data_IF_928181744764
#
_entry.id   IF_928181744764
#
_cell.length_a   1.000
_cell.length_b   1.000
_cell.length_c   1.000
_cell.angle_alpha   90.00
_cell.angle_beta   90.00
_cell.angle_gamma   90.00
#
_symmetry.space_group_name_H-M   'P 1'
#
loop_
_entity.id
_entity.type
_entity.pdbx_description
1 polymer ?
#
# COMPACT_ATOMS: atom_id res chain seq x y z
N UNK A 1 4.88 -13.69 12.78
CA UNK A 1 3.84 -14.17 11.53
C UNK A 1 4.32 -15.80 11.46
N UNK A 2 5.27 -16.40 10.87
CA UNK A 2 5.06 -17.95 10.50
C UNK A 2 4.54 -18.83 11.84
N UNK A 3 5.49 -18.72 12.69
CA UNK A 3 5.33 -19.37 14.21
C UNK A 3 3.36 -19.07 14.49
N UNK A 4 2.87 -18.21 14.17
CA UNK A 4 1.36 -17.78 14.27
C UNK A 4 0.60 -18.29 13.56
N UNK A 5 1.11 -18.80 12.45
CA UNK A 5 0.42 -19.45 10.99
C UNK A 5 0.05 -20.56 10.90
N UNK A 6 1.78 -21.22 11.90
CA UNK A 6 1.19 -22.75 12.24
C UNK A 6 0.57 -23.00 13.72
N UNK A 7 0.95 -22.19 14.69
CA UNK A 7 0.02 -22.40 15.67
C UNK A 7 -1.84 -22.30 15.28
N UNK A 8 -1.92 -21.14 14.51
CA UNK A 8 -3.20 -20.98 14.39
C UNK A 8 -3.87 -22.66 12.74
N UNK A 9 -2.86 -23.38 12.25
CA UNK A 9 -3.42 -24.49 11.71
C UNK A 9 -3.17 -25.46 12.67
N UNK A 10 -2.14 -25.42 13.49
CA UNK A 10 -2.20 -27.10 14.33
C UNK A 10 -3.73 -26.78 15.68
N UNK A 11 -4.06 -25.49 15.80
CA UNK A 11 -5.33 -25.43 16.61
C UNK A 11 -6.42 -25.61 15.77
N UNK A 12 -6.59 -25.71 14.13
CA UNK A 12 -7.70 -25.56 13.53
C UNK A 12 -7.58 -27.10 13.12
N UNK A 13 -6.60 -28.01 13.11
CA UNK A 13 -6.49 -29.51 12.64
C UNK A 13 -6.68 -30.05 13.66
N UNK A 14 -6.41 -29.95 15.40
CA UNK A 14 -7.08 -30.10 16.76
C UNK A 14 -8.51 -30.07 16.69
N UNK A 15 -9.17 -28.87 16.47
CA UNK A 15 -10.35 -28.47 15.85
C UNK A 15 -11.03 -29.71 15.33
N UNK A 16 -10.71 -29.66 13.87
CA UNK A 16 -11.02 -30.85 13.36
C UNK A 16 -11.14 -32.25 13.77
N UNK A 17 -10.06 -32.55 14.26
CA UNK A 17 -9.84 -33.82 14.71
C UNK A 17 -11.19 -34.28 15.58
N UNK A 18 -11.05 -33.36 16.93
CA UNK A 18 -12.49 -33.08 17.83
C UNK A 18 -13.75 -33.40 17.03
N UNK A 19 -13.91 -32.67 16.34
CA UNK A 19 -15.29 -32.44 16.00
C UNK A 19 -15.69 -33.86 14.79
N UNK A 20 -14.82 -34.76 14.05
CA UNK A 20 -14.90 -35.65 13.74
C UNK A 20 -15.15 -36.68 14.98
N UNK A 21 -14.75 -36.81 16.43
CA UNK A 21 -14.99 -37.97 17.19
C UNK A 21 -15.99 -37.59 17.81
N UNK A 22 -16.37 -36.21 17.46
CA UNK A 22 -17.83 -36.59 18.03
C UNK A 22 -19.17 -36.42 17.81
N UNK A 23 -19.96 -37.31 18.50
CA UNK A 23 -21.23 -38.05 17.82
C UNK A 23 -22.38 -36.68 17.65
N UNK A 24 -22.00 -35.73 17.14
CA UNK A 24 -23.07 -35.03 16.56
C UNK A 24 -23.59 -34.82 15.22
N UNK A 25 -24.54 -34.23 14.91
CA UNK A 25 -25.20 -34.54 13.34
C UNK A 25 -24.02 -33.51 12.19
N UNK A 26 -23.93 -34.45 11.02
CA UNK A 26 -23.38 -33.92 10.41
C UNK A 26 -23.34 -32.78 9.67
N UNK A 27 -24.71 -32.45 9.07
CA UNK A 27 -24.74 -30.75 9.36
C UNK A 27 -24.50 -29.70 9.92
N UNK A 28 -24.77 -29.72 11.03
CA UNK A 28 -24.05 -29.22 12.23
C UNK A 28 -22.12 -28.70 12.11
N UNK A 29 -22.16 -30.04 12.28
CA UNK A 29 -20.29 -29.90 12.24
C UNK A 29 -19.54 -29.67 10.85
N UNK A 30 -20.18 -29.53 9.78
CA UNK A 30 -19.85 -28.70 8.32
C UNK A 30 -20.17 -27.13 9.40
N UNK A 31 -21.40 -26.17 9.34
CA UNK A 31 -21.53 -24.94 9.75
C UNK A 31 -20.68 -24.69 10.44
N UNK A 32 -20.20 -25.46 11.25
CA UNK A 32 -18.82 -24.82 12.55
C UNK A 32 -17.95 -25.06 12.48
N UNK A 33 -17.74 -25.91 11.29
CA UNK A 33 -16.09 -26.39 10.59
C UNK A 33 -15.48 -25.13 9.86
N UNK A 34 -16.91 -24.35 8.97
CA UNK A 34 -16.79 -23.43 7.77
C UNK A 34 -16.73 -22.27 8.94
N UNK A 35 -17.53 -22.14 10.33
CA UNK A 35 -17.54 -21.21 10.71
C UNK A 35 -16.29 -20.77 11.61
N UNK A 36 -15.38 -22.07 11.85
CA UNK A 36 -14.23 -21.64 12.63
C UNK A 36 -13.07 -21.44 11.45
N UNK A 37 -13.25 -21.98 10.31
CA UNK A 37 -11.80 -21.75 9.35
C UNK A 37 -12.36 -20.54 8.85
N UNK A 38 -13.36 -19.78 8.64
CA UNK A 38 -13.69 -18.38 7.92
C UNK A 38 -12.90 -17.29 9.57
N UNK A 39 -13.28 -17.46 10.24
CA UNK A 39 -12.71 -17.23 11.75
C UNK A 39 -11.32 -16.44 11.35
N UNK A 40 -10.52 -18.08 11.64
CA UNK A 40 -9.10 -17.92 11.63
C UNK A 40 -8.71 -17.17 10.04
N UNK A 41 -9.04 -17.60 9.17
CA UNK A 41 -8.88 -16.91 7.66
C UNK A 41 -8.69 -15.54 8.51
N UNK A 42 -9.78 -14.75 8.58
CA UNK A 42 -9.88 -13.36 8.90
C UNK A 42 -9.18 -12.66 9.84
N UNK A 43 -8.73 -13.35 11.09
CA UNK A 43 -7.59 -13.40 11.90
C UNK A 43 -6.57 -13.33 11.28
N UNK A 44 -6.56 -14.29 10.49
CA UNK A 44 -4.97 -14.12 9.94
C UNK A 44 -4.49 -13.14 8.85
N UNK A 45 -5.81 -12.85 8.03
CA UNK A 45 -5.67 -11.61 7.58
C UNK A 45 -5.75 -10.19 7.97
N UNK A 46 -6.38 -10.16 9.15
CA UNK A 46 -6.07 -8.83 9.81
C UNK A 46 -5.17 -8.52 10.69
N UNK A 47 -4.62 -9.68 10.94
CA UNK A 47 -3.26 -9.47 11.40
C UNK A 47 -2.10 -9.09 10.29
N UNK A 48 -2.09 -9.68 9.24
CA UNK A 48 -1.67 -9.37 8.45
C UNK A 48 -1.55 -8.16 7.72
N UNK A 49 -2.64 -7.66 7.72
CA UNK A 49 -3.13 -6.38 7.18
C UNK A 49 -2.15 -5.54 8.45
N UNK A 50 -2.32 -5.69 9.52
CA UNK A 50 -2.51 -4.71 10.29
C UNK A 50 -0.66 -4.50 10.42
N UNK A 51 0.06 -5.63 10.27
CA UNK A 51 1.74 -5.90 10.00
C UNK A 51 2.13 -4.87 9.10
N UNK A 52 1.78 -5.00 7.64
CA UNK A 52 1.98 -4.45 6.76
C UNK A 52 1.63 -3.17 6.47
N UNK A 53 0.15 -2.42 6.92
CA UNK A 53 0.48 -1.31 7.66
C UNK A 53 1.21 -0.31 8.46
N UNK A 54 1.75 -0.97 9.12
CA UNK A 54 2.99 -0.26 10.64
C UNK A 54 4.06 -0.60 9.71
N UNK A 55 4.54 -2.06 8.58
CA UNK A 55 5.71 -1.35 7.98
C UNK A 55 5.55 -0.21 6.80
N UNK A 56 4.54 0.03 6.10
CA UNK A 56 4.56 1.14 5.39
C UNK A 56 4.68 2.27 5.68
N UNK A 57 3.88 2.40 7.00
CA UNK A 57 3.79 3.60 8.00
C UNK A 57 5.48 4.08 8.51
N UNK A 58 5.87 3.08 9.25
CA UNK A 58 7.49 3.15 9.57
C UNK A 58 8.20 3.39 8.33
N UNK A 59 7.96 3.11 7.26
CA UNK A 59 8.75 3.15 6.10
C UNK A 59 8.57 4.55 5.75
N UNK A 60 7.32 5.40 5.62
CA UNK A 60 6.79 6.54 5.37
C UNK A 60 7.32 7.61 6.49
N UNK A 61 7.83 7.00 7.42
CA UNK A 61 7.49 8.08 8.89
C UNK A 61 9.14 8.53 8.91
N UNK A 62 10.27 7.21 8.06
CA UNK A 62 12.02 7.36 8.12
C UNK A 62 11.79 8.33 7.07
N UNK A 63 10.97 7.76 5.75
CA UNK A 63 11.18 8.59 4.35
C UNK A 63 11.29 10.28 4.92
N UNK A 64 10.15 10.50 5.48
CA UNK A 64 9.63 11.96 6.23
C UNK A 64 11.01 12.56 6.23
N UNK A 65 11.72 12.32 7.83
CA UNK A 65 12.59 12.42 8.36
C UNK A 65 14.36 12.77 7.60
N UNK A 66 14.06 12.04 6.63
CA UNK A 66 15.02 11.84 5.90
C UNK A 66 15.09 13.34 4.66
N UNK A 67 13.46 13.13 4.22
CA UNK A 67 13.50 14.57 3.66
C UNK A 67 13.79 16.30 4.24
N UNK A 68 12.82 15.60 5.44
CA UNK A 68 13.23 17.10 6.73
C UNK A 68 14.37 17.12 6.72
N UNK A 69 15.44 16.45 7.14
CA UNK A 69 16.78 16.42 6.78
C UNK A 69 17.71 17.15 5.99
N UNK A 70 17.19 16.54 4.50
CA UNK A 70 17.50 16.90 3.06
C UNK A 70 17.15 18.38 3.12
N UNK A 71 16.05 18.82 3.61
CA UNK A 71 15.81 20.54 2.99
C UNK A 71 16.54 21.15 4.00
N UNK A 72 16.66 21.11 5.41
CA UNK A 72 17.43 21.44 5.81
C UNK A 72 19.23 22.18 5.98
N UNK A 73 19.22 21.06 5.43
CA UNK A 73 20.77 20.62 4.69
C UNK A 73 20.95 21.72 3.21
N UNK A 74 19.83 21.32 2.72
CA UNK A 74 19.53 22.55 1.60
C UNK A 74 19.48 24.04 2.02
N UNK A 75 18.73 23.90 2.86
CA UNK A 75 18.60 25.71 3.40
C UNK A 75 20.14 25.93 3.86
N UNK A 76 20.92 25.38 4.63
CA UNK A 76 22.19 25.72 5.46
C UNK A 76 23.19 26.25 3.93
N UNK A 77 23.32 24.95 3.02
CA UNK A 77 23.97 25.55 1.97
C UNK A 77 23.47 26.43 1.37
N UNK A 78 22.28 27.04 1.30
CA UNK A 78 21.62 28.23 0.40
C UNK A 78 22.11 29.49 1.44
N UNK A 79 21.78 29.39 2.21
CA UNK A 79 22.04 30.66 3.15
C UNK A 79 23.63 30.63 3.26
N UNK A 80 24.34 29.14 3.00
CA UNK A 80 25.71 29.79 3.32
C UNK A 80 26.12 30.71 2.30
N UNK A 81 25.29 30.23 0.74
CA UNK A 81 25.72 30.53 -0.68
C UNK A 81 25.78 32.30 -0.47
N UNK A 82 24.32 32.84 0.14
CA UNK A 82 23.87 34.11 0.47
C UNK A 82 25.07 34.80 1.24
N UNK A 83 25.45 34.29 2.36
CA UNK A 83 26.33 34.83 3.06
C UNK A 83 27.47 34.82 2.73
N UNK A 84 27.75 33.83 1.99
CA UNK A 84 29.67 33.88 1.52
C UNK A 84 29.64 35.54 -0.22
N UNK A 85 28.25 35.38 -0.50
CA UNK A 85 28.00 36.21 -2.23
C UNK A 85 28.09 37.94 -0.86
N UNK A 86 26.98 37.98 0.13
CA UNK A 86 26.82 39.04 0.75
C UNK A 86 28.64 39.41 1.22
N UNK A 87 29.37 39.12 2.34
CA UNK A 87 30.45 39.07 2.68
C UNK A 87 31.69 39.44 1.24
N UNK A 88 31.83 38.57 -0.45
CA UNK A 88 32.23 39.14 -1.03
C UNK A 88 31.80 39.90 -1.76
N UNK A 89 30.36 40.78 -1.88
CA UNK A 89 30.07 41.89 -2.09
C UNK A 89 30.22 42.94 -1.16
N UNK A 90 30.41 42.93 -0.33
CA UNK A 90 31.36 43.86 0.93
C UNK A 90 32.12 44.29 0.34
N UNK A 91 33.35 43.06 0.01
CA UNK A 91 34.78 43.60 -0.40
C UNK A 91 34.63 43.48 -1.91
N UNK A 92 33.98 43.64 -2.67
CA UNK A 92 34.25 44.35 -3.70
C UNK A 92 33.78 45.58 -4.37
N UNK A 93 32.49 46.00 -3.40
CA UNK A 93 32.02 47.24 -3.24
C UNK A 93 32.97 48.57 -3.57
N UNK A 94 34.20 48.03 -2.37
CA UNK A 94 35.58 48.92 -2.34
C UNK A 94 36.73 49.29 -2.85
N UNK A 95 36.60 48.09 -3.71
CA UNK A 95 37.78 48.11 -4.76
C UNK A 95 37.56 48.49 -5.98
N UNK A 96 38.64 49.53 -6.25
CA UNK A 96 38.40 49.87 -7.73
C UNK A 96 38.93 49.41 -9.07
N UNK A 97 39.64 48.04 -8.41
CA UNK A 97 40.19 47.05 -9.76
C UNK A 97 39.29 45.79 -9.77
N UNK A 98 37.80 45.92 -9.57
CA UNK A 98 37.40 44.41 -9.55
C UNK A 98 37.42 43.93 -10.84
N UNK A 99 37.70 42.53 -11.22
CA UNK A 99 37.89 42.15 -12.43
C UNK A 99 36.80 41.47 -12.98
N UNK A 100 36.45 41.31 -14.27
CA UNK A 100 35.24 40.74 -14.68
C UNK A 100 34.98 38.56 -14.20
N UNK A 101 36.36 38.05 -13.71
CA UNK A 101 36.78 36.98 -13.50
C UNK A 101 36.03 36.67 -11.50
N UNK A 102 35.85 38.27 -10.54
CA UNK A 102 35.43 38.49 -9.53
C UNK A 102 34.12 38.62 -10.05
N UNK A 103 33.44 39.33 -10.60
CA UNK A 103 31.90 39.49 -10.77
C UNK A 103 31.43 37.81 -10.99
N UNK A 104 31.81 37.01 -11.99
CA UNK A 104 31.74 35.57 -12.01
C UNK A 104 32.01 34.76 -11.17
N UNK A 105 32.94 35.36 -9.98
CA UNK A 105 32.61 33.97 -9.12
C UNK A 105 31.76 34.93 -7.98
N UNK A 106 31.07 35.61 -7.81
CA UNK A 106 30.24 36.12 -6.72
C UNK A 106 28.93 35.86 -7.59
N UNK A 107 28.54 36.27 -8.63
CA UNK A 107 27.59 34.95 -9.68
C UNK A 107 27.77 33.88 -9.62
N UNK A 108 28.45 33.00 -9.60
CA UNK A 108 29.05 31.81 -9.66
C UNK A 108 28.62 30.94 -8.17
N UNK A 109 28.58 31.40 -7.13
CA UNK A 109 28.15 30.93 -5.93
C UNK A 109 27.19 30.62 -5.70
N UNK A 110 25.94 31.52 -5.90
CA UNK A 110 24.59 31.22 -5.87
C UNK A 110 23.89 30.13 -6.97
N UNK A 111 24.79 29.94 -8.14
CA UNK A 111 24.57 29.10 -9.02
C UNK A 111 24.70 27.52 -8.56
N UNK A 112 25.85 27.76 -7.82
CA UNK A 112 27.16 26.29 -7.25
C UNK A 112 26.08 25.70 -6.37
N UNK A 113 25.77 26.53 -5.39
CA UNK A 113 24.69 26.08 -4.01
C UNK A 113 23.28 25.47 -4.83
N UNK A 114 23.00 26.05 -5.91
CA UNK A 114 21.93 25.63 -6.60
C UNK A 114 22.36 24.35 -7.40
N UNK A 115 23.49 24.37 -7.87
CA UNK A 115 23.78 23.00 -8.41
C UNK A 115 24.00 21.86 -7.23
N UNK A 116 24.53 22.34 -6.11
CA UNK A 116 24.48 21.42 -4.89
C UNK A 116 23.15 20.84 -4.24
N UNK A 117 21.91 21.75 -3.97
CA UNK A 117 21.23 21.21 -4.00
C UNK A 117 19.99 20.83 -4.80
N UNK A 118 20.50 20.94 -6.46
CA UNK A 118 19.70 20.15 -7.10
C UNK A 118 20.37 18.26 -7.00
N UNK A 119 21.65 18.33 -6.71
CA UNK A 119 22.56 17.02 -7.11
C UNK A 119 22.04 16.47 -5.67
N UNK A 120 22.15 16.86 -4.18
CA UNK A 120 21.57 16.39 -3.12
C UNK A 120 20.08 15.83 -3.25
N UNK A 121 19.27 16.37 -3.65
CA UNK A 121 17.68 16.25 -3.87
C UNK A 121 18.12 14.84 -4.88
N UNK A 122 18.64 14.87 -6.26
CA UNK A 122 19.05 14.14 -7.22
C UNK A 122 19.71 12.96 -6.66
N UNK A 123 19.99 12.94 -5.45
CA UNK A 123 21.08 11.85 -4.69
C UNK A 123 20.10 11.12 -3.65
N UNK A 124 18.98 11.92 -3.11
CA UNK A 124 17.92 11.33 -1.75
C UNK A 124 17.19 10.59 -2.81
N UNK A 125 16.71 11.28 -4.12
CA UNK A 125 15.43 10.50 -4.47
C UNK A 125 15.80 9.31 -5.34
N UNK A 126 16.98 8.94 -5.55
CA UNK A 126 17.71 7.74 -6.31
C UNK A 126 17.63 8.10 -8.14
N UNK A 127 17.56 9.76 -8.25
CA UNK A 127 17.37 9.53 -9.89
C UNK A 127 18.71 10.19 -10.10
N UNK A 128 19.87 9.87 -9.53
CA UNK A 128 21.08 9.73 -10.08
C UNK A 128 21.69 9.02 -9.98
N UNK A 129 23.14 8.85 -10.64
CA UNK A 129 24.25 7.58 -11.12
C UNK A 129 24.83 7.28 -9.95
N UNK A 130 24.81 8.34 -8.89
CA UNK A 130 25.66 8.85 -7.91
C UNK A 130 24.76 8.38 -6.35
N UNK A 131 22.99 8.21 -6.82
CA UNK A 131 22.60 7.68 -5.18
C UNK A 131 22.85 6.68 -5.10
N UNK A 132 23.13 6.76 -3.69
CA UNK A 132 23.20 5.42 -2.94
C UNK A 132 21.96 4.62 -3.02
N UNK A 133 22.09 3.42 -3.61
CA UNK A 133 20.87 2.60 -3.59
C UNK A 133 20.34 2.21 -2.30
N UNK A 134 18.82 2.43 -2.28
CA UNK A 134 18.24 2.60 -0.92
C UNK A 134 18.20 0.82 -0.61
N UNK A 135 19.26 0.50 0.13
CA UNK A 135 19.18 -1.35 0.35
C UNK A 135 18.06 -1.32 1.41
N UNK A 136 17.02 -0.39 1.90
CA UNK A 136 16.28 -0.85 2.85
C UNK A 136 14.87 -1.28 1.85
N UNK A 137 14.88 -0.25 1.03
CA UNK A 137 13.71 -0.39 -0.01
C UNK A 137 13.79 -1.96 -0.81
N UNK A 138 14.61 -2.09 -1.15
CA UNK A 138 15.00 -3.64 -1.64
C UNK A 138 14.28 -4.78 -0.48
N UNK A 139 14.82 -4.44 1.00
CA UNK A 139 14.50 -5.75 1.88
C UNK A 139 13.41 -5.57 2.01
N UNK A 140 12.39 -4.30 2.16
CA UNK A 140 11.04 -3.92 2.70
C UNK A 140 10.63 -4.69 1.34
N UNK A 141 10.77 -4.48 0.14
CA UNK A 141 9.84 -5.37 -1.04
C UNK A 141 10.37 -6.75 -0.74
N UNK A 142 11.59 -7.39 -0.48
CA UNK A 142 11.87 -8.79 -0.08
C UNK A 142 10.85 -9.17 0.82
N UNK A 143 10.82 -8.35 2.20
CA UNK A 143 9.70 -8.65 3.51
C UNK A 143 8.25 -8.61 2.99
N UNK A 144 8.13 -7.94 2.10
CA UNK A 144 6.69 -7.79 1.76
C UNK A 144 6.39 -8.84 0.63
N UNK A 145 6.88 -9.34 -0.15
CA UNK A 145 7.06 -10.60 -1.12
C UNK A 145 6.90 -11.64 0.01
N UNK A 146 7.78 -12.06 0.67
CA UNK A 146 7.44 -12.90 2.12
C UNK A 146 6.27 -13.10 2.74
N UNK A 147 5.67 -11.64 3.09
CA UNK A 147 4.59 -12.08 4.18
C UNK A 147 3.86 -12.08 3.17
N UNK A 148 3.36 -11.50 2.14
CA UNK A 148 2.13 -12.31 0.90
C UNK A 148 2.34 -13.69 0.66
N UNK A 149 4.04 -14.19 0.35
CA UNK A 149 4.11 -15.85 0.62
C UNK A 149 3.69 -16.36 1.93
N UNK A 150 3.66 -15.95 2.91
CA UNK A 150 3.44 -16.58 4.14
C UNK A 150 1.99 -16.73 4.16
N UNK A 151 1.34 -15.57 3.54
CA UNK A 151 -0.28 -15.45 3.52
C UNK A 151 -0.88 -16.28 3.14
N UNK A 152 -0.28 -16.87 1.74
CA UNK A 152 -1.26 -17.57 0.66
C UNK A 152 -0.78 -18.82 0.81
N UNK A 153 0.55 -18.97 1.37
CA UNK A 153 0.73 -20.37 2.16
C UNK A 153 -0.21 -21.27 3.24
N UNK A 154 -0.38 -20.01 4.06
CA UNK A 154 -1.73 -20.13 5.57
C UNK A 154 -3.02 -20.71 4.75
N UNK A 155 -3.47 -20.01 3.82
CA UNK A 155 -4.66 -19.85 3.15
C UNK A 155 -4.74 -21.31 2.09
N UNK A 156 -3.07 -21.71 1.61
CA UNK A 156 -3.72 -22.96 0.58
C UNK A 156 -3.92 -24.39 1.97
N UNK A 157 -2.87 -23.88 2.90
CA UNK A 157 -3.02 -25.10 4.47
C UNK A 157 -4.51 -25.25 4.84
N UNK A 158 -5.06 -24.20 4.85
CA UNK A 158 -6.32 -23.92 5.72
C UNK A 158 -7.21 -24.59 4.49
N UNK A 159 -7.18 -24.65 3.38
CA UNK A 159 -7.85 -24.80 2.37
C UNK A 159 -8.06 -26.63 2.32
N UNK A 160 -6.90 -26.75 2.48
CA UNK A 160 -6.67 -28.60 2.53
C UNK A 160 -7.04 -29.27 3.48
N UNK A 161 -6.78 -28.14 4.74
CA UNK A 161 -7.61 -28.69 6.31
C UNK A 161 -8.64 -28.78 5.75
N UNK A 162 -9.38 -27.42 5.74
CA UNK A 162 -10.96 -27.83 5.51
C UNK A 162 -11.66 -28.57 4.66
N UNK A 163 -11.15 -28.80 3.18
CA UNK A 163 -11.19 -30.08 2.28
C UNK A 163 -11.46 -31.30 3.04
N UNK A 164 -10.25 -31.93 3.92
CA UNK A 164 -9.91 -32.85 4.93
C UNK A 164 -10.87 -32.90 5.49
N UNK A 165 -11.33 -31.92 6.61
CA UNK A 165 -12.33 -32.11 7.30
C UNK A 165 -13.97 -32.41 7.05
N UNK A 166 -14.42 -31.39 5.74
CA UNK A 166 -15.21 -32.15 4.95
C UNK A 166 -15.25 -33.71 4.38
N UNK A 167 -13.89 -33.71 3.76
CA UNK A 167 -14.00 -35.58 3.64
C UNK A 167 -14.45 -36.49 4.89
N UNK A 168 -13.90 -36.27 5.70
CA UNK A 168 -13.77 -37.27 7.17
C UNK A 168 -15.30 -36.98 7.78
N UNK A 169 -16.03 -35.68 7.73
CA UNK A 169 -17.17 -35.65 8.19
C UNK A 169 -18.60 -36.48 7.53
N UNK A 170 -18.43 -36.29 5.64
CA UNK A 170 -18.77 -37.49 5.18
C UNK A 170 -18.46 -38.82 4.89
N UNK A 171 -17.49 -39.02 5.06
CA UNK A 171 -17.09 -40.55 5.36
C UNK A 171 -17.64 -41.79 5.94
N UNK A 172 -17.80 -40.74 7.52
CA UNK A 172 -18.71 -41.22 8.10
C UNK A 172 -20.41 -41.86 8.25
N UNK A 173 -20.78 -40.80 6.94
CA UNK A 173 -21.88 -41.36 6.37
C UNK A 173 -21.71 -42.96 5.44
N UNK A 174 -20.71 -43.37 4.99
CA UNK A 174 -20.87 -44.70 4.57
C UNK A 174 -21.16 -45.81 5.71
N UNK A 175 -22.69 -46.50 5.32
CA UNK A 175 -22.31 -47.41 6.27
C UNK A 175 -21.75 -48.99 5.95
N UNK A 176 -21.08 -49.75 6.71
CA UNK A 176 -20.83 -50.81 6.38
C UNK A 176 -21.83 -52.03 6.56
N UNK A 177 -22.01 -52.41 4.68
CA UNK A 177 -22.34 -53.38 4.54
C UNK A 177 -21.59 -54.13 3.49
N UNK A 178 -20.70 -55.35 4.39
CA UNK A 178 -20.42 -56.36 3.89
C UNK A 178 -22.09 -56.92 3.08
N UNK A 179 -22.16 -57.85 2.11
CA UNK A 179 -23.01 -58.98 1.40
C UNK A 179 -22.47 -58.90 -0.13
N UNK A 180 -22.15 -59.78 -0.74
CA UNK A 180 -21.20 -59.96 -1.76
C UNK A 180 -22.37 -60.13 -2.88
N UNK A 181 -22.31 -59.31 -4.24
CA UNK A 181 -23.19 -59.92 -5.49
C UNK A 181 -22.11 -60.38 -6.03
N UNK A 182 -22.12 -61.71 -6.57
CA UNK A 182 -21.27 -61.69 -7.98
C UNK A 182 -21.93 -61.95 -8.88
N UNK A 183 -21.26 -61.84 -10.21
CA UNK A 183 -21.43 -61.73 -11.76
C UNK A 183 -22.69 -60.66 -12.28
N UNK A 184 -21.94 -60.27 -13.90
CA UNK A 184 -21.36 -60.42 -14.71
C UNK A 184 -21.50 -59.86 -15.89
N UNK A 185 -20.40 -59.05 -16.84
CA UNK A 185 -20.26 -57.99 -17.73
C UNK A 185 -21.27 -58.25 -19.28
N UNK A 186 -21.36 -56.77 -19.52
CA UNK A 186 -21.16 -56.97 -20.95
C UNK A 186 -22.11 -55.70 -21.09
N UNK A 187 -21.51 -54.59 -22.03
CA UNK A 187 -22.26 -54.20 -23.46
C UNK A 187 -21.81 -52.50 -23.38
N UNK A 188 -20.61 -52.66 -24.32
CA UNK A 188 -20.86 -51.03 -25.17
C UNK A 188 -21.57 -50.97 -26.55
N UNK A 189 -21.88 -50.09 -26.08
CA UNK A 189 -22.04 -49.37 -27.87
C UNK A 189 -22.11 -47.77 -27.42
N UNK A 190 -21.77 -47.35 -28.54
CA UNK A 190 -21.35 -45.93 -29.30
C UNK A 190 -21.97 -45.60 -29.75
N UNK A 191 -23.53 -44.70 -29.68
CA UNK A 191 -23.57 -43.81 -31.08
C UNK A 191 -23.43 -42.64 -31.29
N UNK A 192 -23.19 -41.72 -32.11
CA UNK A 192 -23.03 -40.40 -32.26
C UNK A 192 -23.38 -40.09 -33.15
N UNK A 193 -24.68 -38.42 -32.79
CA UNK A 193 -24.97 -38.30 -34.29
C UNK A 193 -24.87 -36.65 -33.63
N UNK A 194 -24.42 -35.52 -34.54
CA UNK A 194 -24.05 -34.17 -34.91
C UNK A 194 -24.99 -33.06 -34.92
N UNK A 195 -24.54 -31.82 -34.72
CA UNK A 195 -25.55 -30.70 -35.14
C UNK A 195 -26.78 -29.90 -34.34
N UNK A 196 -26.14 -28.63 -33.80
CA UNK A 196 -26.50 -27.45 -34.43
C UNK A 196 -25.81 -26.05 -33.14
N UNK A 197 -25.16 -25.54 -33.99
CA UNK A 197 -25.04 -24.37 -33.26
C UNK A 197 -25.96 -22.93 -33.38
N UNK A 198 -25.99 -21.78 -32.75
CA UNK A 198 -26.05 -20.67 -32.92
C UNK A 198 -24.81 -19.53 -32.56
N UNK A 199 -23.97 -19.47 -32.79
CA UNK A 199 -23.05 -18.15 -32.07
C UNK A 199 -24.21 -17.06 -31.91
N UNK A 200 -23.94 -16.24 -31.14
CA UNK A 200 -24.00 -15.03 -31.20
C UNK A 200 -23.00 -13.87 -30.16
N UNK A 201 -22.22 -13.34 -31.22
CA UNK A 201 -20.98 -11.98 -30.88
C UNK A 201 -21.53 -10.79 -29.89
N UNK A 202 -21.58 -10.17 -28.74
CA UNK A 202 -21.57 -9.13 -27.92
C UNK A 202 -20.37 -8.57 -27.93
N UNK A 203 -19.58 -7.93 -29.17
CA UNK A 203 -18.22 -7.10 -28.88
C UNK A 203 -18.90 -5.70 -29.47
N UNK A 204 -19.44 -4.37 -29.01
CA UNK A 204 -19.19 -3.58 -29.55
C UNK A 204 -18.09 -3.13 -30.14
N UNK A 205 -17.75 -3.38 -31.76
CA UNK A 205 -16.44 -2.56 -32.67
C UNK A 205 -17.23 -1.02 -32.80
N UNK A 206 -16.81 0.18 -32.49
CA UNK A 206 -16.71 1.35 -32.23
C UNK A 206 -15.74 2.04 -33.19
N UNK A 207 -15.26 2.51 -34.52
CA UNK A 207 -14.56 2.65 -35.08
C UNK A 207 -14.02 3.82 -34.53
N UNK A 208 -13.33 4.46 -35.09
CA UNK A 208 -12.70 6.41 -35.24
C UNK A 208 -11.70 6.86 -34.70
N UNK A 209 -10.45 6.98 -35.29
CA UNK A 209 -9.43 7.57 -35.11
C UNK A 209 -9.63 8.85 -35.08
N UNK A 210 -8.95 9.42 -34.00
CA UNK A 210 -8.39 10.99 -34.12
C UNK A 210 -7.65 11.29 -33.36
N UNK A 211 -6.39 11.93 -34.06
CA UNK A 211 -5.21 12.31 -32.81
C UNK A 211 -6.27 13.25 -31.78
N UNK A 212 -5.26 13.42 -30.99
CA UNK A 212 -5.56 14.09 -29.69
C UNK A 212 -3.97 14.34 -29.33
N UNK A 213 -2.86 15.38 -29.48
CA UNK A 213 -2.11 15.88 -28.30
C UNK A 213 -2.26 15.99 -27.60
N UNK A 214 -1.78 15.44 -26.49
CA UNK A 214 -1.42 15.36 -25.42
C UNK A 214 -1.07 17.33 -25.10
N UNK A 215 -1.80 18.07 -24.86
CA UNK A 215 -1.01 19.26 -24.34
C UNK A 215 -1.42 19.06 -22.30
N UNK A 216 -0.55 19.54 -21.73
CA UNK A 216 -0.71 19.73 -20.06
C UNK A 216 -2.09 20.34 -19.93
N UNK A 217 -2.96 20.19 -18.76
CA UNK A 217 -3.11 21.07 -18.33
C UNK A 217 -4.46 20.93 -16.92
N UNK A 218 -3.58 21.12 -15.71
CA UNK A 218 -4.65 21.43 -14.42
C UNK A 218 -4.77 20.34 -13.64
N UNK A 219 -3.58 20.34 -12.29
CA UNK A 219 -4.15 19.61 -11.42
C UNK A 219 -5.27 19.06 -10.69
N UNK A 220 -5.27 17.62 -10.62
CA UNK A 220 -6.22 17.30 -9.53
C UNK A 220 -5.77 16.53 -8.01
N UNK A 221 -5.56 17.68 -7.42
CA UNK A 221 -5.37 16.71 -5.69
C UNK A 221 -6.34 17.00 -4.94
N UNK A 222 -6.72 15.36 -4.83
CA UNK A 222 -7.50 14.74 -4.25
C UNK A 222 -7.25 14.36 -3.20
N UNK A 223 -7.17 15.41 -1.83
CA UNK A 223 -6.54 14.96 -0.49
C UNK A 223 -7.91 14.47 0.15
N UNK A 224 -8.18 13.58 0.13
CA UNK A 224 -9.38 13.30 0.91
C UNK A 224 -9.22 13.55 2.53
N UNK A 225 -9.50 14.79 3.09
CA UNK A 225 -9.67 15.32 4.74
C UNK A 225 -9.97 14.60 4.84
N UNK A 226 -9.92 14.13 5.86
CA UNK A 226 -11.00 13.38 7.15
C UNK A 226 -12.28 14.29 7.36
N UNK A 227 -13.51 13.66 7.51
CA UNK A 227 -14.46 14.74 8.31
C UNK A 227 -14.57 15.51 9.85
N UNK A 228 -13.35 14.62 9.91
CA UNK A 228 -12.60 15.24 11.39
C UNK A 228 -12.22 17.11 11.30
N UNK A 229 -11.70 16.71 10.04
CA UNK A 229 -10.55 18.03 10.35
C UNK A 229 -11.51 19.48 9.32
N UNK A 230 -12.71 18.53 9.00
CA UNK A 230 -13.40 19.69 7.71
C UNK A 230 -14.13 19.95 9.24
N UNK A 231 -14.97 19.46 10.07
CA UNK A 231 -15.54 19.85 11.42
C UNK A 231 -14.69 20.49 12.11
N UNK A 232 -13.53 20.47 12.72
CA UNK A 232 -12.42 21.92 13.40
C UNK A 232 -12.56 22.96 12.71
N UNK A 233 -11.90 22.70 11.17
CA UNK A 233 -12.19 24.13 10.37
C UNK A 233 -13.20 24.85 10.41
N UNK A 234 -14.54 23.90 10.28
CA UNK A 234 -15.90 24.68 10.37
C UNK A 234 -15.84 25.52 11.38
N UNK A 235 -15.36 25.28 12.90
CA UNK A 235 -15.54 25.21 14.25
C UNK A 235 -14.64 26.93 14.12
N UNK A 236 -13.34 26.49 13.83
CA UNK A 236 -12.48 27.68 13.70
C UNK A 236 -12.76 28.58 12.96
N UNK A 237 -13.78 28.56 11.53
CA UNK A 237 -14.42 29.76 11.05
C UNK A 237 -15.58 30.52 12.02
N UNK A 238 -16.04 29.48 12.49
CA UNK A 238 -16.86 30.26 13.07
C UNK A 238 -16.85 31.40 14.50
N UNK A 239 -15.91 30.48 15.19
CA UNK A 239 -14.78 31.63 15.70
C UNK A 239 -14.38 32.55 15.74
N UNK A 240 -13.93 32.55 14.69
CA UNK A 240 -13.24 33.86 13.83
C UNK A 240 -14.29 35.17 13.57
N UNK A 241 -15.49 34.45 13.15
CA UNK A 241 -16.25 34.98 12.82
C UNK A 241 -17.82 35.83 13.66
N UNK A 242 -17.46 35.01 15.24
CA UNK A 242 -17.76 36.10 16.18
C UNK A 242 -16.55 36.65 16.89
N UNK A 243 -15.72 37.10 17.24
CA UNK A 243 -14.68 37.87 16.65
C UNK A 243 -15.01 39.17 16.31
N UNK A 244 -14.92 39.23 15.09
CA UNK A 244 -15.18 40.18 14.00
C UNK A 244 -16.29 41.05 14.60
N UNK A 245 -17.72 40.43 14.92
CA UNK A 245 -18.67 40.79 15.42
C UNK A 245 -19.11 42.01 16.86
N UNK A 246 -17.85 41.82 17.36
CA UNK A 246 -17.21 42.68 18.59
C UNK A 246 -16.79 43.67 18.98
N UNK A 247 -16.65 44.78 17.24
CA UNK A 247 -16.16 46.21 17.54
C UNK A 247 -17.32 46.71 17.12
N UNK A 248 -17.71 47.51 18.19
CA UNK A 248 -18.58 49.13 18.09
C UNK A 248 -17.69 50.33 18.37
N UNK A 249 -17.14 50.89 17.56
CA UNK A 249 -17.51 52.60 18.22
C UNK A 249 -16.54 53.24 18.44
N UNK A 250 -15.86 53.75 17.51
CA UNK A 250 -15.21 55.53 17.12
C UNK A 250 -16.10 56.36 18.81
N UNK A 251 -14.43 56.66 19.00
CA UNK A 251 -14.38 58.00 19.88
C UNK A 251 -13.35 58.65 19.09
N UNK A 252 -14.33 60.18 18.88
CA UNK A 252 -13.60 61.23 18.67
C UNK A 252 -13.54 61.91 19.62
N UNK A 253 -12.64 63.37 20.21
CA UNK A 253 -12.61 63.72 21.04
C UNK A 253 -11.23 64.59 20.85
N UNK A 254 -11.18 66.17 20.16
CA UNK A 254 -10.34 67.66 20.36
C UNK A 254 -9.18 66.69 20.02
#
# INVERSE_FOLDING_TARGET
>A
MQKDADKALKNTEAFIKKLVSDPGSDEQKIVLLDNVVSKVKKRFEDGAGVLSTNIVTWWEGVRRVESEEIEKLVNEVRDLGATAQADLGLDYAWLDDVTVNDWARYHGLLNAAKELETSLESMAFGNSEEALENALAFKLRDLQVDLETVVLRFQTRLSEAHAKGLEAVKERKAPPADAPSNITPGQETATSIEADEPTFSILPIGDVGRNVQEEDSAEYIFIKKGQEQVEDALRQAQEAENDQSSDPTLHVEL
#
